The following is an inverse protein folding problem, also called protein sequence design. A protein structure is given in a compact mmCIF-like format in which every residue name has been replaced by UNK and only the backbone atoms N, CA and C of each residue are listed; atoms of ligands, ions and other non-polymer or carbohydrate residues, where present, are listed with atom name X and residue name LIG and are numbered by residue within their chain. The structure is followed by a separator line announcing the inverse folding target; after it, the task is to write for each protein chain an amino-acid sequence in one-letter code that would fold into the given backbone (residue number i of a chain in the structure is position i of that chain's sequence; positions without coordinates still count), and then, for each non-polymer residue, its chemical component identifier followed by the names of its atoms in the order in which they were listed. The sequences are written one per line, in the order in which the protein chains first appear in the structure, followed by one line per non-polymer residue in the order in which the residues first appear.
data_IF_279177186525
#
_entry.id   IF_279177186525
#
_cell.length_a   1.000
_cell.length_b   1.000
_cell.length_c   1.000
_cell.angle_alpha   90.00
_cell.angle_beta   90.00
_cell.angle_gamma   90.00
#
_symmetry.space_group_name_H-M   'P 1'
#
loop_
_entity.id
_entity.type
_entity.pdbx_description
1 polymer ?
#
# COMPACT_ATOMS: atom_id res chain seq x y z
N UNK A 1 16.53 10.02 -17.42
CA UNK A 1 15.61 9.34 -17.63
C UNK A 1 13.99 9.36 -16.78
N UNK A 2 13.19 9.02 -17.51
CA UNK A 2 11.73 8.77 -17.08
C UNK A 2 11.51 7.25 -16.62
N UNK A 3 10.07 7.09 -15.11
CA UNK A 3 9.90 5.44 -15.61
C UNK A 3 8.40 5.96 -15.07
N UNK A 4 7.68 5.13 -15.58
CA UNK A 4 6.52 4.94 -15.21
C UNK A 4 6.01 4.15 -14.27
N UNK A 5 4.94 4.45 -13.37
CA UNK A 5 4.23 3.11 -12.41
C UNK A 5 3.22 3.18 -12.64
N UNK A 6 2.44 2.24 -14.12
CA UNK A 6 1.20 1.81 -14.44
C UNK A 6 0.85 0.79 -13.49
N UNK A 7 -0.33 1.53 -12.79
CA UNK A 7 -1.19 1.50 -11.17
C UNK A 7 -2.09 0.08 -12.21
N UNK A 8 -2.11 -0.86 -11.12
CA UNK A 8 -3.27 -1.58 -11.37
C UNK A 8 -4.33 -2.02 -9.87
N UNK A 9 -5.20 -3.07 -10.07
CA UNK A 9 -5.87 -3.24 -8.96
C UNK A 9 -7.32 -2.66 -8.96
N UNK A 10 -8.08 -2.27 -7.71
CA UNK A 10 -7.67 -3.21 -6.33
C UNK A 10 -7.74 -4.80 -6.55
N UNK A 11 -7.39 -5.13 -5.35
CA UNK A 11 -7.17 -6.80 -5.31
C UNK A 11 -6.87 -6.50 -3.38
N UNK A 12 -7.64 -8.11 -3.00
CA UNK A 12 -7.72 -7.71 -1.19
C UNK A 12 -9.03 -7.91 -0.73
N UNK A 13 -9.34 -8.23 0.13
CA UNK A 13 -10.47 -9.10 1.13
C UNK A 13 -12.21 -8.04 1.02
N UNK A 14 -11.91 -6.91 0.58
CA UNK A 14 -13.31 -6.28 0.92
C UNK A 14 -13.31 -5.55 -0.61
N UNK A 15 -13.02 -5.60 -1.53
CA UNK A 15 -13.74 -5.59 -2.98
C UNK A 15 -14.83 -6.10 -3.03
N UNK A 16 -15.87 -5.07 -2.92
CA UNK A 16 -17.15 -5.42 -2.50
C UNK A 16 -17.52 -5.98 -4.02
N UNK A 17 -18.77 -6.80 -4.45
CA UNK A 17 -18.88 -7.70 -5.38
C UNK A 17 -17.93 -7.92 -6.59
N UNK A 18 -17.31 -9.44 -5.64
CA UNK A 18 -16.17 -9.98 -6.42
C UNK A 18 -15.37 -10.46 -5.90
N UNK A 19 -14.80 -11.64 -6.05
CA UNK A 19 -13.42 -12.13 -5.54
C UNK A 19 -12.61 -11.06 -5.23
N UNK A 20 -12.07 -11.82 -3.86
CA UNK A 20 -11.08 -10.57 -3.21
C UNK A 20 -9.87 -10.88 -4.17
N UNK A 21 -9.86 -11.77 -4.57
CA UNK A 21 -8.57 -12.00 -5.39
C UNK A 21 -8.90 -12.73 -6.53
N UNK A 22 -8.29 -12.04 -8.01
CA UNK A 22 -8.48 -12.55 -9.05
C UNK A 22 -8.23 -14.11 -8.89
N UNK A 23 -9.03 -14.73 -9.81
CA UNK A 23 -9.41 -16.32 -10.03
C UNK A 23 -8.78 -16.21 -11.08
N UNK A 24 -8.75 -15.16 -12.24
CA UNK A 24 -8.11 -14.92 -13.25
C UNK A 24 -6.52 -15.16 -12.99
N UNK A 25 -5.75 -16.56 -13.73
CA UNK A 25 -4.34 -17.17 -13.55
C UNK A 25 -3.70 -16.13 -14.13
N UNK A 26 -3.77 -15.28 -15.14
CA UNK A 26 -2.92 -13.73 -15.55
C UNK A 26 -3.00 -12.80 -14.28
N UNK A 27 -3.63 -12.51 -13.65
CA UNK A 27 -3.82 -11.33 -12.12
C UNK A 27 -2.65 -12.64 -11.63
N UNK A 28 -3.43 -13.52 -11.54
CA UNK A 28 -2.72 -14.39 -10.19
C UNK A 28 -0.70 -14.29 -10.84
N UNK A 29 -0.22 -14.79 -11.92
CA UNK A 29 1.21 -14.99 -12.64
C UNK A 29 1.19 -12.98 -12.35
N UNK A 30 0.77 -12.16 -12.54
CA UNK A 30 1.06 -10.55 -12.44
C UNK A 30 1.68 -10.62 -10.94
N UNK A 31 1.01 -11.11 -10.29
CA UNK A 31 0.88 -10.51 -8.81
C UNK A 31 2.35 -11.26 -8.09
N UNK A 32 2.54 -12.87 -8.87
CA UNK A 32 3.95 -13.40 -8.42
C UNK A 32 5.49 -12.70 -8.64
N UNK A 33 5.13 -11.09 -9.57
CA UNK A 33 6.25 -10.27 -10.03
C UNK A 33 6.68 -9.77 -8.88
N UNK A 34 7.64 -8.70 -9.31
CA UNK A 34 8.35 -7.86 -8.47
C UNK A 34 7.72 -6.23 -8.36
N UNK A 35 7.39 -5.85 -7.91
CA UNK A 35 7.12 -4.04 -7.74
C UNK A 35 6.72 -3.16 -6.81
N UNK A 36 6.07 -2.24 -7.21
CA UNK A 36 5.68 -1.39 -5.87
C UNK A 36 4.08 -1.73 -5.56
N UNK A 37 3.84 -1.70 -4.53
CA UNK A 37 2.51 -1.50 -4.11
C UNK A 37 1.79 -0.43 -3.16
N UNK A 38 0.84 -0.12 -3.32
CA UNK A 38 0.11 1.07 -1.91
C UNK A 38 -0.94 -0.29 -1.20
N UNK A 39 -0.87 -0.16 -0.22
CA UNK A 39 -2.37 -0.86 0.99
C UNK A 39 -2.93 0.20 1.32
N UNK A 40 -4.05 0.11 1.26
CA UNK A 40 -5.27 1.24 1.62
C UNK A 40 -6.29 0.85 2.92
N UNK A 41 -6.20 1.37 3.76
CA UNK A 41 -7.99 0.87 4.32
C UNK A 41 -8.44 2.26 4.58
N UNK A 42 -10.06 1.61 4.11
CA UNK A 42 -11.13 3.22 4.76
C UNK A 42 -11.42 2.44 5.94
N UNK A 43 -11.99 3.74 6.52
CA UNK A 43 -12.55 4.06 8.10
C UNK A 43 -14.02 5.12 7.60
N UNK A 44 -14.81 4.92 8.66
CA UNK A 44 -15.94 5.59 9.78
C UNK A 44 -15.09 7.37 8.74
N UNK A 45 -16.24 8.55 8.72
CA UNK A 45 -16.48 9.38 8.69
C UNK A 45 -14.87 10.10 7.33
N UNK A 46 -14.26 8.57 6.48
CA UNK A 46 -13.84 8.93 4.94
C UNK A 46 -11.96 9.01 5.40
N UNK A 47 -11.70 8.51 6.62
CA UNK A 47 -10.86 8.44 6.84
C UNK A 47 -9.71 7.25 6.26
N UNK A 48 -8.81 7.72 5.75
CA UNK A 48 -8.10 6.30 4.86
C UNK A 48 -7.04 6.71 5.66
N UNK A 49 -6.06 5.47 5.93
CA UNK A 49 -4.72 5.03 5.93
C UNK A 49 -3.89 4.29 4.89
N UNK A 50 -2.78 4.88 4.65
CA UNK A 50 -1.90 4.45 2.97
C UNK A 50 -0.87 3.95 4.06
N UNK A 51 -0.30 3.04 3.24
CA UNK A 51 1.34 2.09 3.66
C UNK A 51 1.62 1.83 1.79
N UNK A 52 3.09 2.66 2.00
CA UNK A 52 3.76 2.40 0.34
C UNK A 52 4.57 1.13 0.58
N UNK A 53 4.70 0.12 0.22
CA UNK A 53 5.60 -1.15 -0.22
C UNK A 53 6.12 -1.47 -1.68
N UNK A 54 7.32 -2.45 -1.76
CA UNK A 54 8.01 -2.93 -2.56
C UNK A 54 8.16 -4.51 -2.11
N UNK A 55 8.13 -5.26 -3.36
CA UNK A 55 8.51 -6.41 -3.07
C UNK A 55 8.97 -7.17 -3.94
N UNK A 56 9.94 -8.10 -4.32
CA UNK A 56 10.59 -9.32 -5.32
C UNK A 56 9.19 -10.24 -5.84
N UNK A 57 8.18 -10.45 -4.92
CA UNK A 57 6.75 -11.26 -5.29
C UNK A 57 5.27 -9.99 -4.48
N UNK A 58 4.51 -9.55 -4.96
CA UNK A 58 3.67 -8.78 -4.34
C UNK A 58 2.85 -10.03 -3.76
N UNK A 59 2.30 -10.90 -4.60
CA UNK A 59 1.47 -11.84 -4.04
C UNK A 59 2.00 -12.60 -2.27
N UNK A 60 3.25 -12.60 -2.41
CA UNK A 60 3.90 -13.45 -0.88
C UNK A 60 3.90 -11.89 0.24
N UNK A 61 3.87 -10.66 -0.35
CA UNK A 61 4.22 -9.50 0.41
C UNK A 61 2.61 -9.16 0.97
N UNK A 62 1.41 -9.55 0.17
CA UNK A 62 0.16 -9.09 0.70
C UNK A 62 -0.28 -10.04 1.36
N UNK A 63 -0.07 -11.42 0.76
CA UNK A 63 -0.17 -12.58 2.06
C UNK A 63 0.38 -12.02 3.70
N UNK A 64 1.16 -11.54 3.60
CA UNK A 64 2.26 -11.89 4.93
C UNK A 64 1.43 -10.63 5.25
N UNK A 65 1.14 -9.24 4.60
CA UNK A 65 0.23 -8.19 5.57
C UNK A 65 -1.28 -8.80 6.49
N UNK A 66 -1.60 -10.43 5.40
CA UNK A 66 -3.31 -10.08 5.87
C UNK A 66 -2.98 -11.30 7.01
N UNK A 67 -1.96 -12.01 6.74
CA UNK A 67 -1.76 -13.23 7.56
C UNK A 67 -1.37 -12.78 9.27
N UNK A 68 -0.30 -11.53 9.14
CA UNK A 68 0.38 -10.47 9.95
C UNK A 68 -0.99 -9.89 10.91
N UNK A 69 -2.26 -9.47 10.42
CA UNK A 69 -3.18 -8.68 10.37
C UNK A 69 -4.07 -9.94 11.46
N UNK A 70 -4.61 -11.29 10.67
CA UNK A 70 -5.03 -12.10 11.19
C UNK A 70 -4.62 -13.53 12.64
N UNK A 71 -3.08 -13.07 12.37
CA UNK A 71 -2.82 -14.10 13.18
C UNK A 71 -1.97 -12.79 14.50
N UNK A 72 -2.84 -11.48 14.78
CA UNK A 72 -3.05 -10.51 15.81
C UNK A 72 -1.04 -10.40 16.07
N UNK A 73 -0.66 -10.29 15.07
CA UNK A 73 1.01 -9.86 14.99
C UNK A 73 1.38 -8.23 14.33
N UNK A 74 0.17 -8.00 14.31
CA UNK A 74 -0.09 -6.17 14.03
C UNK A 74 -0.76 -5.46 14.66
N UNK A 75 -0.56 -4.21 14.92
CA UNK A 75 -1.19 -3.56 15.33
C UNK A 75 -3.07 -3.71 14.72
N UNK A 76 -4.24 -3.36 15.13
CA UNK A 76 -5.27 -3.86 14.90
C UNK A 76 -6.31 -2.57 15.01
N UNK A 77 -6.96 -1.72 14.13
CA UNK A 77 -7.70 -0.84 14.19
C UNK A 77 -9.02 -1.06 13.91
N UNK A 78 -10.03 -0.19 14.97
CA UNK A 78 -12.04 -0.41 15.08
C UNK A 78 -12.11 0.40 13.28
N UNK A 79 -13.74 0.77 13.56
CA UNK A 79 -14.68 1.33 12.40
C UNK A 79 -14.14 2.27 12.36
N UNK A 80 -13.11 3.42 13.39
CA UNK A 80 -13.17 4.75 13.16
C UNK A 80 -11.38 4.82 12.88
N UNK A 81 -10.92 3.85 12.50
CA UNK A 81 -9.09 3.71 12.18
C UNK A 81 -8.60 4.01 13.53
N UNK A 82 -8.83 3.74 15.05
CA UNK A 82 -8.32 4.01 15.44
C UNK A 82 -7.20 2.59 15.98
N UNK A 83 -6.50 2.94 16.39
CA UNK A 83 -5.79 1.49 17.19
C UNK A 83 -6.06 1.54 18.56
N UNK A 84 -6.53 0.01 18.48
CA UNK A 84 -7.41 -0.40 19.37
C UNK A 84 -6.69 -1.96 20.20
N UNK A 85 -5.89 -2.14 19.35
CA UNK A 85 -4.98 -3.72 19.52
C UNK A 85 -3.51 -3.28 18.94
N UNK A 86 -2.12 -3.50 19.94
CA UNK A 86 -1.12 -2.86 19.82
C UNK A 86 -0.12 -4.30 19.18
N UNK A 87 -0.52 -5.56 19.24
CA UNK A 87 0.23 -6.54 18.21
C UNK A 87 1.36 -7.04 19.20
N UNK A 88 1.91 -6.31 20.64
CA UNK A 88 2.57 -6.84 21.23
C UNK A 88 2.40 -8.47 21.70
N UNK A 89 3.48 -8.79 22.18
CA UNK A 89 3.39 -10.47 22.92
C UNK A 89 2.15 -10.14 24.03
N UNK A 90 1.91 -9.36 24.67
CA UNK A 90 1.48 -8.89 26.11
C UNK A 90 0.01 -8.85 25.36
N UNK A 91 -0.36 -8.21 24.89
CA UNK A 91 -1.45 -8.07 24.22
C UNK A 91 -2.45 -9.47 23.55
N UNK A 92 -1.35 -9.80 22.94
CA UNK A 92 -1.85 -11.67 22.53
C UNK A 92 -2.19 -12.14 22.99
N UNK A 93 -1.41 -12.04 24.43
CA UNK A 93 -1.74 -13.55 25.66
C UNK A 93 -3.45 -12.80 25.87
N UNK A 94 -3.51 -11.50 25.95
CA UNK A 94 -4.71 -10.56 26.31
C UNK A 94 -6.16 -11.39 25.46
N UNK A 95 -5.54 -11.29 24.27
CA UNK A 95 -6.58 -11.61 23.02
C UNK A 95 -7.13 -13.06 23.21
N UNK A 96 -6.12 -13.90 23.99
CA UNK A 96 -6.12 -15.31 24.08
C UNK A 96 -7.39 -15.50 24.61
N UNK A 97 -7.81 -14.89 25.93
CA UNK A 97 -8.28 -14.51 26.97
C UNK A 97 -9.80 -14.38 26.20
N UNK A 98 -9.58 -13.85 25.22
CA UNK A 98 -11.33 -13.00 24.70
C UNK A 98 -10.98 -13.14 22.81
N UNK A 99 -11.17 -14.48 22.57
CA UNK A 99 -10.73 -14.80 20.83
C UNK A 99 -11.72 -14.39 20.13
N UNK A 100 -12.75 -14.47 20.41
CA UNK A 100 -13.94 -13.91 19.79
C UNK A 100 -13.83 -12.96 19.03
N UNK A 101 -13.94 -11.63 20.28
CA UNK A 101 -13.68 -10.17 20.25
C UNK A 101 -12.27 -9.98 18.96
N UNK A 102 -11.01 -10.62 19.63
CA UNK A 102 -10.26 -10.34 19.02
C UNK A 102 -10.12 -11.00 17.54
N UNK A 103 -10.69 -11.89 17.22
CA UNK A 103 -10.92 -12.56 15.73
C UNK A 103 -11.75 -11.70 14.76
N UNK A 104 -12.57 -11.46 15.58
CA UNK A 104 -14.07 -10.33 14.86
C UNK A 104 -12.93 -8.81 14.28
N UNK A 105 -12.43 -8.43 15.26
CA UNK A 105 -11.71 -7.25 14.97
C UNK A 105 -10.73 -7.56 14.18
N UNK A 106 -9.72 -8.43 13.73
CA UNK A 106 -8.79 -8.76 12.80
C UNK A 106 -9.44 -9.28 11.59
N UNK A 107 -10.48 -9.87 11.38
CA UNK A 107 -11.21 -9.91 10.26
C UNK A 107 -11.96 -8.74 9.62
N UNK A 108 -12.44 -7.54 10.66
CA UNK A 108 -13.10 -6.61 10.30
C UNK A 108 -12.05 -5.64 9.57
N UNK A 109 -10.77 -5.42 10.35
CA UNK A 109 -9.84 -4.59 9.68
C UNK A 109 -8.77 -5.11 8.42
N UNK A 110 -9.08 -6.30 8.48
CA UNK A 110 -8.04 -7.11 7.05
C UNK A 110 -8.92 -6.78 5.79
N UNK A 111 -10.68 -6.95 5.94
CA UNK A 111 -11.07 -6.84 4.99
C UNK A 111 -11.42 -5.75 4.71
N UNK A 112 -10.94 -4.80 5.58
CA UNK A 112 -10.65 -3.11 4.83
C UNK A 112 -9.34 -3.06 3.90
N UNK A 113 -8.73 -4.26 3.33
CA UNK A 113 -7.57 -3.78 2.93
C UNK A 113 -7.90 -3.98 1.55
N UNK A 114 -7.13 -3.13 0.85
CA UNK A 114 -7.15 -3.30 -0.47
C UNK A 114 -5.55 -2.68 -0.81
N UNK A 115 -5.10 -3.35 -2.26
CA UNK A 115 -3.91 -3.41 -2.56
C UNK A 115 -3.68 -3.06 -3.92
N UNK A 116 -3.30 -2.09 -4.62
CA UNK A 116 -2.85 -1.20 -5.71
C UNK A 116 -1.49 -1.46 -5.96
N UNK A 117 -1.09 -2.03 -6.75
CA UNK A 117 0.59 -2.21 -7.06
C UNK A 117 1.10 -1.81 -9.07
N UNK A 118 2.00 -1.87 -8.72
CA UNK A 118 2.52 -1.48 -10.31
C UNK A 118 4.16 -2.36 -10.74
N UNK A 119 3.97 -2.98 -11.49
CA UNK A 119 4.95 -3.86 -11.80
C UNK A 119 6.12 -3.82 -12.60
N UNK A 120 7.23 -4.18 -11.95
CA UNK A 120 8.43 -3.95 -12.96
C UNK A 120 8.16 -4.00 -14.28
N UNK A 121 8.87 -3.40 -15.07
CA UNK A 121 8.58 -3.92 -16.65
C UNK A 121 10.26 -3.52 -17.02
N UNK A 122 10.26 -3.37 -18.34
CA UNK A 122 11.75 -2.66 -19.18
C UNK A 122 12.50 -1.60 -18.35
N UNK A 123 11.57 -0.60 -18.30
CA UNK A 123 11.82 0.67 -17.66
C UNK A 123 11.84 0.67 -16.01
N UNK A 124 11.02 0.01 -15.50
CA UNK A 124 10.89 0.15 -14.07
C UNK A 124 12.16 -1.35 -13.89
N UNK A 125 13.02 -1.36 -13.10
CA UNK A 125 13.67 -2.46 -12.67
C UNK A 125 13.36 -2.59 -11.07
N UNK A 126 13.68 -3.89 -10.79
CA UNK A 126 14.07 -4.26 -9.35
C UNK A 126 15.21 -3.33 -8.83
N UNK A 127 15.97 -2.91 -9.21
CA UNK A 127 17.06 -2.28 -8.92
C UNK A 127 16.48 -0.67 -8.28
N UNK A 128 15.56 -0.26 -8.60
CA UNK A 128 14.91 1.09 -8.53
C UNK A 128 13.36 0.63 -7.48
N UNK A 129 13.41 -0.68 -7.29
CA UNK A 129 12.25 -0.90 -5.55
C UNK A 129 12.33 0.31 -4.80
N UNK A 130 13.51 0.29 -3.84
CA UNK A 130 13.73 1.08 -2.79
C UNK A 130 13.33 2.42 -3.16
N UNK A 131 14.10 3.11 -4.31
CA UNK A 131 13.50 4.45 -4.69
C UNK A 131 12.15 4.62 -4.76
N UNK A 132 11.71 3.89 -5.60
CA UNK A 132 10.42 4.52 -6.07
C UNK A 132 9.13 4.30 -4.94
N UNK A 133 9.59 3.08 -3.56
CA UNK A 133 8.90 2.91 -2.71
C UNK A 133 9.27 4.24 -1.59
N UNK A 134 10.01 4.51 -1.62
CA UNK A 134 10.25 5.94 -1.01
C UNK A 134 9.66 7.34 -1.87
N UNK A 135 9.74 7.51 -3.38
CA UNK A 135 9.20 8.24 -3.71
C UNK A 135 7.40 8.14 -3.58
N UNK A 136 6.85 7.53 -3.06
CA UNK A 136 5.65 7.41 -3.07
C UNK A 136 5.23 7.63 -0.78
N UNK A 137 6.25 6.85 -0.88
CA UNK A 137 6.06 7.69 0.91
C UNK A 137 5.95 8.82 1.14
N UNK A 138 7.29 9.65 0.35
CA UNK A 138 6.85 11.07 0.60
C UNK A 138 5.93 11.87 -0.26
N UNK A 139 5.31 11.13 -0.94
CA UNK A 139 4.22 11.86 -1.72
C UNK A 139 2.66 11.88 -0.90
N UNK A 140 2.92 10.60 -0.31
CA UNK A 140 1.59 10.65 0.27
C UNK A 140 1.80 11.22 1.54
N UNK A 141 3.21 11.30 2.29
CA UNK A 141 3.35 12.01 3.55
C UNK A 141 2.83 13.37 2.79
N UNK A 142 3.25 14.17 2.32
CA UNK A 142 3.02 15.50 1.40
C UNK A 142 1.50 15.80 0.85
N UNK A 143 0.85 14.48 0.84
CA UNK A 143 -0.69 14.94 0.27
C UNK A 143 -1.86 14.81 1.20
N UNK A 144 -1.03 13.72 2.23
CA UNK A 144 -2.25 13.38 3.17
C UNK A 144 -2.50 14.18 4.68
N UNK A 145 -1.32 15.66 4.41
CA UNK A 145 -0.82 16.27 5.31
C UNK A 145 -0.48 15.45 6.84
N UNK A 146 -0.03 14.41 6.43
CA UNK A 146 -0.18 12.98 7.58
C UNK A 146 0.19 13.54 8.53
N UNK A 147 -0.48 13.24 9.90
CA UNK A 147 0.13 13.35 10.61
C UNK A 147 0.81 11.41 10.82
N UNK A 148 2.08 11.03 11.80
CA UNK A 148 2.79 10.12 11.44
C UNK A 148 1.67 8.89 11.89
N UNK A 149 0.53 9.06 12.29
CA UNK A 149 -0.87 8.13 12.88
C UNK A 149 -1.71 7.63 11.35
N UNK A 150 -1.37 8.32 10.42
CA UNK A 150 -2.23 8.26 8.88
C UNK A 150 -1.21 7.47 7.87
N UNK A 151 0.21 7.61 8.28
CA UNK A 151 0.87 6.25 7.46
C UNK A 151 1.74 5.50 8.25
N UNK A 152 1.58 3.99 7.98
CA UNK A 152 2.20 2.78 8.93
C UNK A 152 3.80 2.50 8.57
N UNK A 153 4.20 3.32 7.30
CA UNK A 153 5.79 2.50 7.37
C UNK A 153 6.72 3.57 6.52
N UNK A 154 6.71 5.21 7.40
CA UNK A 154 7.61 6.49 7.61
C UNK A 154 8.47 6.04 7.75
N UNK A 155 9.53 5.41 7.62
CA UNK A 155 10.98 5.04 7.62
C UNK A 155 11.79 5.28 6.67
N UNK A 156 13.32 6.95 7.26
CA UNK A 156 13.93 7.26 6.52
C UNK A 156 14.94 6.87 5.22
N UNK A 157 14.78 7.64 4.42
CA UNK A 157 15.83 7.04 2.72
C UNK A 157 17.03 6.25 3.23
N UNK A 158 17.57 5.60 1.83
CA UNK A 158 18.88 4.93 1.90
C UNK A 158 19.52 5.78 1.59
N UNK A 159 20.97 5.60 2.54
CA UNK A 159 21.44 6.59 2.34
C UNK A 159 22.57 6.68 0.90
N UNK A 160 22.53 5.93 0.24
CA UNK A 160 22.85 5.86 -0.88
C UNK A 160 22.43 5.77 -2.31
N UNK A 161 22.31 6.01 -3.01
CA UNK A 161 21.39 6.23 -4.08
C UNK A 161 22.34 6.07 -5.51
N UNK A 162 22.21 5.05 -6.47
CA UNK A 162 22.80 4.83 -7.70
C UNK A 162 23.25 6.23 -8.49
N UNK A 163 24.24 5.87 -9.13
CA UNK A 163 24.74 7.17 -9.86
C UNK A 163 23.96 6.56 -11.31
N UNK A 164 23.26 6.21 -11.48
CA UNK A 164 22.04 6.04 -12.87
C UNK A 164 20.71 6.08 -12.19
N UNK A 165 19.81 6.60 -11.51
CA UNK A 165 18.74 6.23 -11.41
C UNK A 165 17.73 7.19 -12.40
N UNK A 166 16.40 6.75 -12.36
CA UNK A 166 15.28 7.86 -13.00
C UNK A 166 15.12 9.45 -12.51
N UNK A 167 15.20 9.90 -12.84
CA UNK A 167 14.74 11.40 -12.43
C UNK A 167 13.73 11.78 -12.45
N UNK A 168 12.74 10.81 -13.13
CA UNK A 168 11.29 11.52 -13.28
C UNK A 168 10.89 10.23 -13.32
N UNK A 169 9.71 10.46 -12.09
CA UNK A 169 8.54 9.25 -11.97
C UNK A 169 7.49 9.50 -11.83
N UNK A 170 6.68 8.48 -12.94
CA UNK A 170 5.17 8.95 -13.37
C UNK A 170 4.27 7.99 -12.71
N UNK A 171 3.22 8.52 -12.19
CA UNK A 171 2.08 7.37 -11.81
C UNK A 171 1.00 7.69 -12.88
N UNK A 172 1.17 6.51 -13.68
CA UNK A 172 0.27 6.34 -14.81
C UNK A 172 -1.07 5.15 -14.14
N UNK A 173 -2.36 5.85 -14.14
CA UNK A 173 -3.56 5.41 -13.70
C UNK A 173 -4.14 4.74 -14.49
N UNK A 174 -3.78 4.83 -16.33
CA UNK A 174 -4.33 4.04 -17.30
C UNK A 174 -4.55 2.56 -17.19
N UNK A 175 -3.69 1.88 -16.48
CA UNK A 175 -4.25 0.64 -15.61
C UNK A 175 -5.69 -0.12 -14.87
N UNK A 176 -6.00 1.54 -14.22
CA UNK A 176 -6.89 1.22 -13.20
C UNK A 176 -8.37 1.40 -14.76
N UNK A 177 -9.59 0.30 -14.48
CA UNK A 177 -9.94 0.25 -15.70
C UNK A 177 -11.54 1.17 -15.20
N UNK A 178 -11.50 1.73 -16.85
CA UNK A 178 -12.86 2.73 -16.85
C UNK A 178 -14.18 2.80 -16.17
N UNK A 179 -14.30 1.38 -16.11
CA UNK A 179 -15.79 1.52 -14.79
C UNK A 179 -14.99 0.79 -13.53
N UNK A 180 -14.44 1.90 -12.88
CA UNK A 180 -13.64 2.01 -11.72
C UNK A 180 -15.34 2.08 -10.61
N UNK A 181 -16.03 1.40 -10.50
CA UNK A 181 -17.06 1.73 -9.32
C UNK A 181 -17.01 1.60 -7.97
N UNK A 182 -15.67 1.20 -7.60
CA UNK A 182 -14.88 1.37 -6.40
C UNK A 182 -13.94 3.01 -6.05
N UNK A 183 -14.14 3.54 -6.85
CA UNK A 183 -13.40 4.99 -6.69
C UNK A 183 -11.88 4.88 -6.73
N UNK A 184 -11.47 4.01 -6.89
CA UNK A 184 -9.67 3.25 -6.85
C UNK A 184 -9.19 4.54 -7.24
N UNK A 185 -9.49 5.07 -9.04
CA UNK A 185 -8.54 5.52 -9.15
C UNK A 185 -8.50 6.79 -8.98
N UNK A 186 -9.54 7.54 -8.34
CA UNK A 186 -9.90 8.66 -7.52
C UNK A 186 -9.45 8.83 -6.46
N UNK A 187 -9.38 7.93 -5.45
CA UNK A 187 -8.38 7.56 -4.09
C UNK A 187 -7.11 7.53 -4.80
N UNK A 188 -6.48 6.85 -5.55
CA UNK A 188 -5.24 6.68 -6.11
C UNK A 188 -4.17 8.50 -6.70
N UNK A 189 -5.68 9.26 -7.29
CA UNK A 189 -4.66 10.37 -7.72
C UNK A 189 -5.27 11.57 -6.32
N UNK A 190 -5.79 11.46 -5.55
CA UNK A 190 -5.64 11.65 -4.25
C UNK A 190 -4.75 11.22 -3.45
N UNK A 191 -4.64 10.80 -3.22
CA UNK A 191 -2.63 9.86 -2.41
C UNK A 191 -1.84 10.21 -3.04
N UNK A 192 -1.86 9.76 -4.29
CA UNK A 192 -0.44 10.06 -5.27
C UNK A 192 -0.26 11.22 -6.37
N UNK A 193 -1.24 11.73 -6.69
CA UNK A 193 -1.31 12.71 -7.86
C UNK A 193 -1.04 12.80 -8.88
N UNK A 194 -1.14 13.54 -9.71
CA UNK A 194 -0.94 13.58 -11.42
C UNK A 194 0.57 14.23 -11.68
N UNK A 195 1.16 14.87 -11.32
CA UNK A 195 2.10 15.35 -11.16
C UNK A 195 3.26 14.66 -10.83
N UNK A 196 4.33 14.20 -11.44
CA UNK A 196 5.83 13.73 -11.54
C UNK A 196 6.15 13.72 -10.48
N UNK A 197 7.05 12.55 -9.91
CA UNK A 197 7.74 12.45 -8.48
C UNK A 197 9.25 13.04 -9.24
N UNK A 198 9.88 13.62 -8.06
CA UNK A 198 11.12 13.82 -8.81
C UNK A 198 12.06 13.60 -7.62
N UNK A 199 13.63 12.95 -7.67
CA UNK A 199 14.65 12.20 -6.61
C UNK A 199 14.52 13.88 -5.79
N UNK A 200 14.60 14.94 -5.87
CA UNK A 200 14.11 16.46 -5.25
C UNK A 200 13.39 16.27 -3.90
N UNK A 201 12.40 15.15 -4.27
CA UNK A 201 11.46 14.75 -3.10
C UNK A 201 11.82 14.60 -2.38
N UNK A 202 12.98 13.78 -2.02
CA UNK A 202 13.57 13.25 -1.14
C UNK A 202 14.55 13.98 0.07
N UNK A 203 15.09 15.42 -0.57
CA UNK A 203 16.20 16.12 -0.16
C UNK A 203 15.20 16.93 0.46
N UNK A 204 13.56 17.38 0.63
CA UNK A 204 13.07 18.15 1.23
C UNK A 204 13.41 19.36 -0.02
N UNK A 205 13.64 19.38 -0.53
CA UNK A 205 13.66 20.83 -2.25
C UNK A 205 12.44 20.63 -2.67
N UNK A 206 11.65 21.06 -2.54
CA UNK A 206 10.10 20.87 -3.65
C UNK A 206 10.04 22.68 -3.68
N UNK A 207 10.02 22.76 -4.79
CA UNK A 207 10.16 23.75 -5.75
C UNK A 207 8.16 23.77 -6.73
#
# INVERSE_FOLDING_TARGET
MSVELVWQGPVGPGCASGNAFPDDPLIFENLCEAGVYLRTKSYDHGRTIAYAGQSVSLLSRFDQHLAAMLSLASPLRDATGKVVFSGDAGARIDAYGRLEKASALAAADAGRVRFWYALCDDYFHTNHLNLAERLLQRRIAARLRATPADMENARAAPSAMPDDLPDVWINDFSGLGVDDESGGAVLLRELLGDEPMTIGMLTGHVT
#
